data_IF_669956182144
#
_entry.id   IF_669956182144
#
_cell.length_a   1.000
_cell.length_b   1.000
_cell.length_c   1.000
_cell.angle_alpha   90.00
_cell.angle_beta   90.00
_cell.angle_gamma   90.00
#
_symmetry.space_group_name_H-M   'P 1'
#
loop_
_entity.id
_entity.type
_entity.pdbx_description
1 polymer ?
#
# COMPACT_ATOMS: atom_id res chain seq x y z
N UNK A 1 -10.30 11.81 13.56
CA UNK A 1 -9.63 13.16 13.46
C UNK A 1 -8.07 12.87 13.95
N UNK A 2 -7.68 11.40 14.29
CA UNK A 2 -6.67 10.63 14.47
C UNK A 2 -6.34 10.08 12.53
N UNK A 3 -5.34 10.15 12.31
CA UNK A 3 -4.26 9.58 11.03
C UNK A 3 -4.47 8.72 11.20
N UNK A 4 -4.19 7.55 11.80
CA UNK A 4 -4.74 5.94 12.21
C UNK A 4 -6.16 5.57 12.85
N UNK A 5 -6.65 6.48 13.11
CA UNK A 5 -8.39 6.00 12.86
C UNK A 5 -9.02 6.32 11.42
N UNK A 6 -8.39 7.68 10.78
CA UNK A 6 -9.11 8.00 9.31
C UNK A 6 -8.34 6.31 8.51
N UNK A 7 -7.36 5.81 8.64
CA UNK A 7 -6.83 4.72 8.08
C UNK A 7 -7.65 3.51 8.45
N UNK A 8 -7.66 3.27 10.29
CA UNK A 8 -9.05 2.47 10.40
C UNK A 8 -10.45 2.20 9.40
N UNK A 9 -10.97 3.57 9.68
CA UNK A 9 -12.18 3.84 9.22
C UNK A 9 -12.33 3.57 8.48
N UNK A 10 -11.28 3.88 6.86
CA UNK A 10 -10.97 3.98 5.46
C UNK A 10 -11.45 2.64 4.92
N UNK A 11 -10.77 1.59 5.59
CA UNK A 11 -10.75 0.18 5.32
C UNK A 11 -11.98 -0.52 5.93
N UNK A 12 -12.46 -0.09 6.50
CA UNK A 12 -13.52 -0.49 7.20
C UNK A 12 -14.71 -0.92 6.89
N UNK A 13 -15.77 -1.85 7.17
CA UNK A 13 -16.64 -2.35 6.25
C UNK A 13 -17.59 -0.66 5.83
N UNK A 14 -18.56 -1.38 4.53
CA UNK A 14 -19.19 0.23 4.57
C UNK A 14 -20.63 0.32 5.20
N UNK A 15 -20.81 -0.78 6.10
CA UNK A 15 -22.20 -0.47 7.10
C UNK A 15 -21.28 0.47 8.69
N UNK A 16 -20.30 0.02 8.90
CA UNK A 16 -19.80 0.83 10.07
C UNK A 16 -18.90 1.72 9.59
N UNK A 17 -18.77 2.17 8.23
CA UNK A 17 -18.45 3.84 8.00
C UNK A 17 -19.50 4.60 8.03
N UNK A 18 -20.69 3.79 7.76
CA UNK A 18 -22.04 4.99 7.42
C UNK A 18 -22.67 4.90 8.60
N UNK A 19 -22.67 3.72 9.79
CA UNK A 19 -22.30 4.11 11.22
C UNK A 19 -22.08 5.07 11.75
N UNK A 20 -20.51 5.11 11.62
CA UNK A 20 -19.71 6.07 12.47
C UNK A 20 -19.97 7.91 11.43
N UNK A 21 -20.24 7.40 10.05
CA UNK A 21 -20.76 8.79 9.22
C UNK A 21 -22.31 9.34 9.60
N UNK A 22 -22.95 8.72 10.59
CA UNK A 22 -24.25 9.50 11.00
C UNK A 22 -23.88 9.50 12.15
N UNK A 23 -22.68 9.44 13.33
CA UNK A 23 -22.83 10.01 14.48
C UNK A 23 -22.54 11.47 14.33
N UNK A 24 -22.52 11.88 15.95
CA UNK A 24 -22.54 13.56 15.37
C UNK A 24 -20.96 13.46 15.64
N UNK A 25 -20.03 14.09 15.38
CA UNK A 25 -18.51 13.79 14.63
C UNK A 25 -18.32 15.27 16.31
N UNK A 26 -17.40 14.70 16.74
CA UNK A 26 -16.95 15.33 17.67
C UNK A 26 -15.71 16.13 17.56
N UNK A 27 -16.12 17.46 17.61
CA UNK A 27 -14.83 18.91 17.19
C UNK A 27 -13.95 18.70 18.51
N UNK A 28 -12.81 18.21 17.89
CA UNK A 28 -11.70 19.21 18.95
C UNK A 28 -10.65 20.08 18.91
N UNK A 29 -10.39 20.46 17.47
CA UNK A 29 -10.22 21.60 17.28
C UNK A 29 -10.67 22.28 16.02
N UNK A 30 -10.32 23.37 15.74
CA UNK A 30 -11.26 24.34 14.54
C UNK A 30 -10.51 23.41 13.06
N UNK A 31 -9.73 22.51 13.27
CA UNK A 31 -9.50 21.90 11.93
C UNK A 31 -10.13 20.65 12.10
N UNK A 32 -10.69 20.06 12.64
CA UNK A 32 -11.11 18.67 13.07
C UNK A 32 -12.46 18.47 11.97
N UNK A 33 -12.23 17.71 11.44
CA UNK A 33 -13.28 17.17 9.96
C UNK A 33 -14.76 17.09 10.76
N UNK A 34 -15.47 17.22 10.98
CA UNK A 34 -17.19 17.17 11.20
C UNK A 34 -18.42 17.32 10.71
N UNK A 35 -18.19 17.50 9.50
CA UNK A 35 -18.45 17.22 8.24
C UNK A 35 -18.71 15.78 7.59
N UNK A 36 -19.96 15.26 7.70
CA UNK A 36 -19.49 14.27 7.10
C UNK A 36 -19.53 13.58 5.61
N UNK A 37 -20.15 14.78 5.09
CA UNK A 37 -19.12 14.45 3.24
C UNK A 37 -17.92 14.68 3.34
N UNK A 38 -17.39 15.94 3.95
CA UNK A 38 -15.66 15.94 3.88
C UNK A 38 -15.13 14.97 4.67
N UNK A 39 -15.73 14.29 5.44
CA UNK A 39 -15.27 12.85 5.86
C UNK A 39 -14.94 11.81 5.13
N UNK A 40 -16.24 11.71 4.45
CA UNK A 40 -16.66 10.61 3.27
C UNK A 40 -15.39 10.52 2.11
N UNK A 41 -15.32 12.05 1.92
CA UNK A 41 -14.16 12.23 0.87
C UNK A 41 -12.89 12.15 1.00
N UNK A 42 -12.25 12.52 2.46
CA UNK A 42 -10.95 12.44 2.89
C UNK A 42 -10.86 11.08 2.90
N UNK A 43 -11.92 9.51 3.53
CA UNK A 43 -11.71 8.63 3.57
C UNK A 43 -11.57 8.07 2.25
N UNK A 44 -11.94 8.36 1.17
CA UNK A 44 -11.89 7.99 -0.13
C UNK A 44 -10.52 8.36 -1.04
N UNK A 45 -10.17 9.13 -0.36
CA UNK A 45 -8.48 9.58 -1.37
C UNK A 45 -7.29 8.88 0.09
N UNK A 46 -7.76 8.32 1.91
CA UNK A 46 -7.02 7.13 1.91
C UNK A 46 -7.02 5.99 1.37
N UNK A 47 -8.28 6.04 1.03
CA UNK A 47 -8.20 4.45 0.07
C UNK A 47 -7.44 4.28 -1.65
N UNK A 48 -7.61 5.41 -1.96
CA UNK A 48 -6.82 5.78 -3.21
C UNK A 48 -5.15 5.97 -2.99
N UNK A 49 -4.67 6.39 -1.94
CA UNK A 49 -3.54 6.81 -1.69
C UNK A 49 -3.02 5.63 -0.54
N UNK A 50 -3.86 5.08 0.08
CA UNK A 50 -3.28 4.22 1.22
C UNK A 50 -2.52 4.90 2.53
N UNK A 51 -2.35 6.58 2.57
CA UNK A 51 -2.57 7.28 3.56
C UNK A 51 -2.86 7.92 3.89
N UNK A 52 -3.03 8.19 5.28
CA UNK A 52 -4.22 9.80 5.82
C UNK A 52 -2.88 10.35 6.38
N UNK A 53 -3.21 11.95 6.30
CA UNK A 53 -2.22 13.03 6.77
C UNK A 53 -3.69 14.14 7.44
N UNK A 54 -3.27 13.91 8.90
CA UNK A 54 -4.12 14.43 9.52
C UNK A 54 -3.37 15.62 10.44
N UNK A 55 -3.62 16.88 10.18
CA UNK A 55 -2.75 18.34 10.23
C UNK A 55 -3.71 19.19 11.35
N UNK A 56 -3.18 19.42 12.36
CA UNK A 56 -3.88 20.44 13.49
C UNK A 56 -5.49 19.81 13.45
N UNK A 57 -5.89 18.16 13.72
CA UNK A 57 -7.17 17.56 13.64
C UNK A 57 -7.65 17.52 14.91
N UNK A 58 -6.51 17.24 16.09
CA UNK A 58 -6.61 16.38 17.73
C UNK A 58 -6.00 17.64 18.27
N UNK A 59 -6.01 17.76 19.47
CA UNK A 59 -5.03 18.37 20.67
C UNK A 59 -4.03 17.58 20.79
N UNK A 60 -2.52 18.61 20.20
CA UNK A 60 -2.58 19.99 20.15
C UNK A 60 -2.58 20.32 18.79
N UNK A 61 -3.48 21.27 18.60
CA UNK A 61 -3.68 21.63 17.07
C UNK A 61 -2.78 22.26 15.80
N UNK A 62 -0.79 21.78 16.33
CA UNK A 62 0.03 22.40 15.97
C UNK A 62 0.78 21.02 15.86
N UNK A 63 0.00 19.37 15.44
CA UNK A 63 0.39 18.02 15.66
C UNK A 63 -0.23 18.05 13.60
N UNK A 64 0.97 17.21 13.58
CA UNK A 64 0.96 16.63 12.00
C UNK A 64 1.02 15.22 12.57
N UNK A 65 -0.02 14.40 12.08
CA UNK A 65 -0.14 13.11 12.46
C UNK A 65 0.13 12.12 10.52
N UNK A 66 0.52 11.31 10.67
CA UNK A 66 1.01 10.78 8.97
C UNK A 66 0.79 9.39 9.27
N UNK A 67 -0.13 8.45 8.29
CA UNK A 67 -0.56 7.18 8.62
C UNK A 67 -1.05 6.31 7.61
N UNK A 68 -0.52 5.07 7.69
CA UNK A 68 -0.71 3.96 6.56
C UNK A 68 -1.13 2.52 7.17
N UNK A 69 -1.97 1.86 6.37
CA UNK A 69 -2.46 0.45 6.47
C UNK A 69 -1.33 -0.54 7.00
N UNK A 70 -1.46 -1.69 7.62
CA UNK A 70 -1.27 -2.66 7.35
C UNK A 70 -2.05 -4.02 7.17
N UNK A 71 -1.41 -4.68 6.66
CA UNK A 71 -2.38 -5.76 5.56
C UNK A 71 -1.81 -7.05 5.98
N UNK A 72 -2.67 -8.29 6.55
CA UNK A 72 -2.89 -9.31 7.01
C UNK A 72 -2.71 -10.17 5.38
N UNK A 73 -2.56 -11.63 5.97
CA UNK A 73 -2.49 -12.38 5.05
C UNK A 73 -3.52 -12.50 3.71
N UNK A 74 -4.80 -12.17 3.91
CA UNK A 74 -5.89 -11.63 2.67
C UNK A 74 -5.96 -10.31 1.95
N UNK A 75 -4.58 -9.61 2.56
CA UNK A 75 -4.59 -8.16 2.20
C UNK A 75 -5.63 -7.35 2.75
N UNK A 76 -6.43 -7.71 3.82
CA UNK A 76 -7.47 -6.82 4.17
C UNK A 76 -6.86 -6.33 5.37
N UNK A 77 -6.69 -5.02 5.68
CA UNK A 77 -6.18 -3.76 6.20
C UNK A 77 -6.57 -4.53 7.70
N UNK A 78 -5.80 -4.77 8.56
CA UNK A 78 -5.38 -5.44 10.05
C UNK A 78 -5.58 -4.24 11.41
N UNK A 79 -4.48 -3.34 10.94
CA UNK A 79 -3.95 -2.20 11.89
C UNK A 79 -3.92 -1.28 10.81
N UNK A 80 -3.53 -0.24 11.97
CA UNK A 80 -3.10 1.34 11.09
C UNK A 80 -1.17 1.38 11.80
N UNK A 81 -0.65 1.69 11.15
CA UNK A 81 0.84 2.60 11.74
C UNK A 81 0.73 3.97 11.24
N UNK A 82 1.28 4.67 12.33
CA UNK A 82 1.42 6.44 12.20
C UNK A 82 2.49 6.88 12.72
N UNK A 83 2.84 8.16 12.80
CA UNK A 83 3.93 9.13 13.50
C UNK A 83 2.98 9.76 13.53
N UNK A 84 3.60 10.51 14.54
CA UNK A 84 2.68 11.99 15.03
C UNK A 84 3.96 12.80 15.74
N UNK A 85 4.37 13.94 14.99
CA UNK A 85 5.37 15.02 15.42
C UNK A 85 4.42 16.55 14.97
N UNK A 86 5.37 17.47 15.97
CA UNK A 86 4.86 19.07 15.96
C UNK A 86 5.03 19.51 14.26
N UNK A 87 4.38 19.92 13.74
CA UNK A 87 3.79 20.28 12.61
C UNK A 87 5.09 21.61 11.90
N UNK A 88 5.61 21.22 10.81
CA UNK A 88 6.94 21.92 10.53
C UNK A 88 7.99 21.32 10.64
N UNK A 89 8.00 19.93 12.02
CA UNK A 89 9.33 19.55 12.18
C UNK A 89 9.76 18.50 11.16
N UNK A 90 8.49 17.95 10.35
CA UNK A 90 8.78 17.07 8.85
C UNK A 90 8.08 17.45 7.87
N UNK A 91 8.10 17.30 6.55
CA UNK A 91 7.59 17.27 5.70
C UNK A 91 6.59 16.17 5.55
N UNK A 92 5.19 15.90 5.17
CA UNK A 92 4.73 14.23 4.64
C UNK A 92 5.66 14.03 3.45
N UNK A 93 6.14 14.51 2.29
CA UNK A 93 6.42 14.00 1.86
C UNK A 93 8.21 13.26 1.68
N UNK A 94 8.48 13.54 3.10
CA UNK A 94 9.60 12.85 3.37
C UNK A 94 9.25 11.70 4.69
N UNK A 95 8.00 11.64 5.04
CA UNK A 95 7.68 10.52 5.72
C UNK A 95 6.54 9.39 5.45
N UNK A 96 6.37 10.12 4.44
CA UNK A 96 5.32 9.19 3.82
C UNK A 96 5.69 7.46 3.18
N UNK A 97 7.22 7.96 2.35
CA UNK A 97 8.12 6.55 2.05
C UNK A 97 8.78 5.90 3.09
N UNK A 98 9.05 6.69 4.24
CA UNK A 98 9.71 5.52 5.02
C UNK A 98 8.80 4.82 5.76
N UNK A 99 7.21 5.41 5.90
CA UNK A 99 6.05 4.80 6.77
C UNK A 99 5.73 3.49 5.58
N UNK A 100 5.60 4.05 4.30
CA UNK A 100 5.16 2.80 3.57
C UNK A 100 6.14 1.73 3.42
N UNK A 101 6.85 2.33 3.53
CA UNK A 101 8.30 0.86 2.94
C UNK A 101 8.17 0.22 4.53
N UNK A 102 8.01 0.55 5.99
CA UNK A 102 8.08 -0.08 7.20
C UNK A 102 6.81 -0.88 7.03
N UNK A 103 5.79 0.12 6.92
CA UNK A 103 4.12 -1.11 6.87
C UNK A 103 4.28 -2.41 6.05
N UNK A 104 5.05 -1.98 4.76
CA UNK A 104 4.76 -3.36 3.48
C UNK A 104 6.08 -4.58 4.62
N UNK A 105 6.89 -3.96 5.30
CA UNK A 105 7.86 -4.79 5.48
C UNK A 105 7.05 -6.03 6.94
N UNK A 106 6.51 -5.09 7.45
CA UNK A 106 5.16 -5.71 8.58
C UNK A 106 4.54 -6.55 7.97
N UNK A 107 3.81 -5.79 7.01
CA UNK A 107 2.92 -6.40 6.32
C UNK A 107 3.09 -7.81 5.72
N UNK A 108 4.40 -7.99 5.00
CA UNK A 108 4.71 -9.35 4.73
C UNK A 108 5.01 -10.34 6.13
N UNK A 109 5.92 -9.89 6.92
CA UNK A 109 5.68 -10.61 8.53
C UNK A 109 4.54 -10.83 8.72
N UNK A 110 3.51 -10.44 8.60
CA UNK A 110 2.12 -10.63 8.96
C UNK A 110 1.31 -11.56 8.09
N UNK A 111 2.08 -12.01 6.60
CA UNK A 111 1.83 -13.07 5.86
C UNK A 111 0.88 -12.25 4.28
N UNK A 112 0.92 -10.62 4.46
CA UNK A 112 0.47 -10.18 3.77
C UNK A 112 1.17 -11.03 2.03
N UNK A 113 -0.03 -10.36 0.92
CA UNK A 113 0.97 -11.27 -0.59
C UNK A 113 1.67 -10.07 -1.03
N UNK A 114 3.15 -10.63 -1.59
CA UNK A 114 4.03 -9.43 -1.80
C UNK A 114 2.78 -8.74 -3.23
N UNK A 115 3.02 -7.72 -3.76
CA UNK A 115 2.49 -6.96 -4.41
C UNK A 115 3.32 -7.69 -5.16
N UNK A 116 2.94 -8.24 -6.98
CA UNK A 116 3.60 -8.86 -7.67
C UNK A 116 3.42 -7.39 -8.84
N UNK A 117 4.70 -6.99 -9.03
CA UNK A 117 4.95 -5.63 -9.73
C UNK A 117 4.31 -6.50 -11.09
N UNK A 118 3.36 -5.29 -12.05
CA UNK A 118 2.94 -5.99 -13.26
C UNK A 118 3.89 -5.93 -14.16
N UNK A 119 4.99 -6.17 -14.13
CA UNK A 119 6.11 -6.20 -14.81
C UNK A 119 6.72 -7.56 -14.84
N UNK A 120 6.07 -8.89 -14.83
CA UNK A 120 6.69 -9.70 -15.05
C UNK A 120 6.60 -10.40 -16.30
N UNK A 121 7.11 -9.90 -17.40
CA UNK A 121 7.75 -10.34 -18.86
C UNK A 121 8.86 -11.72 -18.41
N UNK A 122 7.79 -12.50 -18.34
CA UNK A 122 8.89 -14.20 -18.61
C UNK A 122 9.36 -14.21 -20.38
N UNK A 123 10.18 -13.58 -20.14
CA UNK A 123 11.11 -13.80 -21.52
C UNK A 123 11.80 -15.32 -21.07
N UNK A 124 10.95 -16.17 -21.29
CA UNK A 124 11.15 -17.95 -21.43
C UNK A 124 12.65 -17.56 -22.00
N UNK A 125 13.73 -18.79 -22.05
CA UNK A 125 15.03 -18.98 -22.57
C UNK A 125 14.51 -19.66 -24.19
N UNK A 126 15.11 -18.23 -25.19
CA UNK A 126 15.01 -18.98 -26.29
C UNK A 126 15.56 -20.33 -26.85
N UNK A 127 15.17 -21.31 -27.33
CA UNK A 127 14.84 -22.34 -27.92
C UNK A 127 16.85 -22.21 -28.42
N UNK A 128 18.13 -22.89 -28.41
CA UNK A 128 18.87 -23.08 -28.89
C UNK A 128 18.18 -23.80 -30.40
N UNK A 129 18.29 -23.49 -31.51
CA UNK A 129 18.34 -24.57 -33.01
C UNK A 129 19.45 -25.55 -32.39
N UNK A 130 19.15 -27.18 -32.35
CA UNK A 130 20.53 -28.21 -32.36
C UNK A 130 20.68 -28.18 -34.05
N UNK A 131 21.67 -27.75 -34.30
CA UNK A 131 21.64 -28.38 -35.33
C UNK A 131 23.16 -28.92 -35.54
N UNK A 132 23.14 -30.39 -35.02
CA UNK A 132 24.33 -31.12 -35.39
C UNK A 132 24.32 -32.18 -36.52
N UNK A 133 25.11 -31.95 -37.45
CA UNK A 133 25.23 -32.66 -38.97
C UNK A 133 25.39 -34.17 -38.27
N UNK A 134 24.89 -35.32 -38.70
CA UNK A 134 25.13 -36.44 -38.50
C UNK A 134 26.15 -37.26 -39.77
N UNK A 135 27.24 -37.93 -38.63
CA UNK A 135 27.87 -37.84 -39.69
C UNK A 135 27.59 -39.49 -40.22
N UNK A 136 27.32 -40.11 -40.98
CA UNK A 136 27.08 -41.51 -41.74
C UNK A 136 27.10 -41.28 -43.11
N UNK A 137 28.31 -41.22 -43.86
CA UNK A 137 28.58 -42.21 -44.67
C UNK A 137 29.78 -42.65 -45.34
N UNK A 138 30.49 -43.81 -44.25
CA UNK A 138 31.39 -44.31 -44.74
C UNK A 138 30.69 -45.39 -45.40
N UNK A 139 30.47 -46.14 -46.86
CA UNK A 139 31.17 -46.98 -47.35
C UNK A 139 31.23 -47.04 -48.93
N UNK A 140 31.98 -47.53 -49.43
CA UNK A 140 32.50 -48.40 -50.48
C UNK A 140 32.81 -47.47 -51.68
N UNK A 141 33.99 -47.59 -52.48
CA UNK A 141 34.13 -48.61 -52.96
C UNK A 141 35.82 -48.94 -53.70
N UNK A 142 35.83 -49.81 -53.74
CA UNK A 142 36.98 -50.96 -54.11
C UNK A 142 37.30 -50.07 -55.76
N UNK A 143 38.72 -50.26 -55.87
CA UNK A 143 39.04 -50.91 -57.61
C UNK A 143 39.11 -50.06 -58.44
N UNK A 144 40.31 -49.87 -59.23
CA UNK A 144 40.90 -50.21 -60.59
C UNK A 144 42.26 -49.38 -60.65
#
# INVERSE_FOLDING_TARGET
ATGTGQVLLAFASPEFREEVLATKLRRFTPKTITDPDALRRSLVEVRQTGVAIAEGQLWPDDALAVAVPLRGPKDQVVAAMGVTLKAGSASPRTLVPALAATARAISRALGAPSATSPHGQTTGPAGHPSSYPSEDAKSGLRSA
#
